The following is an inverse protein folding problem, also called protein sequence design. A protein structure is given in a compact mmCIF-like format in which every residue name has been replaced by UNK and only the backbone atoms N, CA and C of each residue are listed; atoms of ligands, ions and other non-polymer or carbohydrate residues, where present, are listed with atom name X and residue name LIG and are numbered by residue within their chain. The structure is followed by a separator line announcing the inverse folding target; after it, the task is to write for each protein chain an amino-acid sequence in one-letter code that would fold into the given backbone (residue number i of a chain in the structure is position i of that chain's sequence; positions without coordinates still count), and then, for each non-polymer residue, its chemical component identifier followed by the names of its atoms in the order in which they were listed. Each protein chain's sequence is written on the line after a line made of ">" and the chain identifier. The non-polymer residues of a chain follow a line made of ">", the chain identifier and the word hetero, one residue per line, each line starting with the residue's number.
data_IF_518752865711
#
_entry.id   IF_518752865711
#
_cell.length_a   1.000
_cell.length_b   1.000
_cell.length_c   1.000
_cell.angle_alpha   90.00
_cell.angle_beta   90.00
_cell.angle_gamma   90.00
#
_symmetry.space_group_name_H-M   'P 1'
#
loop_
_entity.id
_entity.type
_entity.pdbx_description
1 polymer ?
#
# COMPACT_ATOMS: atom_id res chain seq x y z
N UNK A 1 -45.69 -84.25 5.99
CA UNK A 1 -46.41 -83.84 7.02
C UNK A 1 -45.59 -82.91 8.35
N UNK A 2 -46.05 -81.92 8.41
CA UNK A 2 -45.13 -80.92 9.70
C UNK A 2 -44.41 -81.97 10.56
N UNK A 3 -43.28 -81.33 10.70
CA UNK A 3 -42.34 -80.75 11.90
C UNK A 3 -41.53 -79.36 11.75
N UNK A 4 -42.12 -78.45 12.94
CA UNK A 4 -41.25 -77.78 12.88
C UNK A 4 -40.23 -77.92 13.82
N UNK A 5 -39.12 -77.55 14.45
CA UNK A 5 -38.18 -77.01 15.25
C UNK A 5 -36.90 -76.80 15.46
N UNK A 6 -36.42 -75.49 15.63
CA UNK A 6 -34.78 -75.91 16.38
C UNK A 6 -33.94 -75.06 15.40
N UNK A 7 -32.46 -74.62 15.70
CA UNK A 7 -32.01 -73.32 17.01
C UNK A 7 -31.38 -72.31 16.35
N UNK A 8 -31.36 -71.74 17.55
CA UNK A 8 -30.38 -70.32 17.61
C UNK A 8 -29.11 -70.47 17.29
N UNK A 9 -28.68 -69.24 16.56
CA UNK A 9 -26.80 -69.48 16.66
C UNK A 9 -26.71 -68.38 16.69
N UNK A 10 -25.77 -67.90 17.74
CA UNK A 10 -24.92 -66.33 18.17
C UNK A 10 -24.18 -65.78 16.92
N UNK A 11 -23.64 -64.32 17.26
CA UNK A 11 -22.21 -64.18 16.90
C UNK A 11 -22.31 -62.68 17.40
N UNK A 12 -21.42 -62.60 18.22
CA UNK A 12 -20.33 -61.77 18.29
C UNK A 12 -20.23 -60.00 18.61
N UNK A 13 -19.70 -59.58 19.67
CA UNK A 13 -18.55 -58.48 19.61
C UNK A 13 -18.81 -56.93 19.38
N UNK A 14 -18.76 -56.06 19.51
CA UNK A 14 -18.28 -55.09 19.50
C UNK A 14 -18.82 -53.54 20.55
N UNK A 15 -18.16 -53.40 21.36
CA UNK A 15 -17.53 -52.50 21.87
C UNK A 15 -17.69 -51.10 21.05
N UNK A 16 -17.81 -50.35 21.00
CA UNK A 16 -17.72 -49.03 20.74
C UNK A 16 -18.27 -47.54 20.89
N UNK A 17 -18.09 -46.90 21.97
CA UNK A 17 -18.26 -45.60 21.87
C UNK A 17 -18.32 -44.27 20.99
N UNK A 18 -20.01 -43.75 21.18
CA UNK A 18 -20.25 -43.46 20.53
C UNK A 18 -20.09 -42.08 21.01
N UNK A 19 -18.76 -41.21 20.28
CA UNK A 19 -18.75 -39.53 20.80
C UNK A 19 -19.60 -38.80 20.47
N UNK A 20 -19.85 -37.42 21.62
CA UNK A 20 -20.81 -36.46 20.99
C UNK A 20 -19.97 -35.50 20.35
N UNK A 21 -20.68 -35.40 18.72
CA UNK A 21 -20.12 -34.32 18.08
C UNK A 21 -20.99 -33.06 18.05
N UNK A 22 -20.73 -32.34 19.02
CA UNK A 22 -21.33 -30.72 19.24
C UNK A 22 -20.86 -30.56 18.51
N UNK A 23 -20.99 -29.93 16.55
CA UNK A 23 -20.45 -28.86 15.26
C UNK A 23 -20.97 -27.80 16.31
N UNK A 24 -19.37 -26.76 16.39
CA UNK A 24 -19.46 -26.04 16.61
C UNK A 24 -19.73 -24.65 15.26
N UNK A 25 -21.04 -24.22 14.93
CA UNK A 25 -20.99 -23.36 13.83
C UNK A 25 -20.25 -21.74 14.76
N UNK A 26 -18.93 -21.82 14.32
CA UNK A 26 -18.06 -21.14 13.98
C UNK A 26 -18.58 -20.12 13.20
N UNK A 27 -18.50 -18.74 13.07
CA UNK A 27 -19.44 -17.91 12.94
C UNK A 27 -18.03 -17.61 11.33
N UNK A 28 -18.18 -17.89 10.02
CA UNK A 28 -17.66 -17.38 9.02
C UNK A 28 -17.76 -15.80 8.74
N UNK A 29 -16.59 -15.13 9.94
CA UNK A 29 -16.93 -13.61 9.82
C UNK A 29 -16.15 -13.82 8.13
N UNK A 30 -16.53 -13.22 7.08
CA UNK A 30 -16.37 -12.65 5.95
C UNK A 30 -15.66 -11.41 6.34
N UNK A 31 -14.25 -11.36 6.08
CA UNK A 31 -13.60 -10.26 6.54
C UNK A 31 -13.60 -9.57 5.17
N UNK A 32 -14.12 -8.59 5.20
CA UNK A 32 -14.75 -7.84 3.54
C UNK A 32 -13.03 -6.81 4.06
N UNK A 33 -12.49 -7.45 2.62
CA UNK A 33 -11.69 -6.25 2.47
C UNK A 33 -11.61 -5.26 2.49
N UNK A 34 -11.57 -4.18 3.16
CA UNK A 34 -12.87 -2.64 2.81
C UNK A 34 -11.62 -2.59 1.73
N UNK A 35 -12.68 -1.93 0.77
CA UNK A 35 -11.78 -0.89 -0.56
C UNK A 35 -11.34 0.19 0.33
N UNK A 36 -10.05 0.76 -0.07
CA UNK A 36 -9.20 1.68 0.68
C UNK A 36 -9.57 3.00 0.55
N UNK A 37 -10.73 3.05 0.12
CA UNK A 37 -11.80 4.56 -0.40
C UNK A 37 -11.10 5.40 0.71
N UNK A 38 -10.56 5.54 2.10
CA UNK A 38 -9.67 6.20 2.80
C UNK A 38 -8.42 6.41 2.63
N UNK A 39 -7.84 6.01 1.31
CA UNK A 39 -6.77 6.54 0.85
C UNK A 39 -7.26 7.51 -0.65
N UNK A 40 -8.51 7.42 -0.78
CA UNK A 40 -8.75 8.25 -1.89
C UNK A 40 -9.01 9.60 -1.28
N UNK A 41 -9.98 9.57 -0.16
CA UNK A 41 -10.22 10.97 0.43
C UNK A 41 -8.88 11.69 0.88
N UNK A 42 -8.07 11.25 1.36
CA UNK A 42 -6.66 11.38 2.14
C UNK A 42 -5.81 12.18 0.56
N UNK A 43 -5.62 11.45 -0.29
CA UNK A 43 -5.56 12.09 -1.14
C UNK A 43 -5.85 13.48 -2.15
N UNK A 44 -7.49 13.19 -2.19
CA UNK A 44 -8.38 14.41 -2.67
C UNK A 44 -7.53 15.46 -1.76
N UNK A 45 -7.85 15.31 -0.11
CA UNK A 45 -7.36 16.79 0.82
C UNK A 45 -6.27 16.91 0.86
N UNK A 46 -5.51 15.64 0.12
CA UNK A 46 -3.92 16.33 -0.01
C UNK A 46 -3.48 16.77 -1.57
N UNK A 47 -4.44 16.76 -2.39
CA UNK A 47 -4.05 17.69 -3.34
C UNK A 47 -5.39 19.10 -3.42
N UNK A 48 -6.57 18.79 -3.04
CA UNK A 48 -8.25 19.55 -2.76
C UNK A 48 -7.01 20.79 -1.85
N UNK A 49 -7.16 22.38 -2.21
CA UNK A 49 -7.12 23.26 -1.35
C UNK A 49 -5.63 23.79 -1.34
N UNK A 50 -4.70 23.46 -1.79
CA UNK A 50 -3.60 24.12 -1.81
C UNK A 50 -3.43 25.14 -3.06
N UNK A 51 -3.87 26.61 -2.42
CA UNK A 51 -3.11 27.43 -3.43
C UNK A 51 -1.69 26.62 -4.07
N UNK A 52 -1.58 27.26 -5.23
CA UNK A 52 -0.67 27.00 -6.27
C UNK A 52 0.86 26.72 -5.62
N UNK A 53 1.26 26.30 -4.85
CA UNK A 53 2.53 26.46 -4.22
C UNK A 53 4.07 26.06 -5.38
N UNK A 54 3.01 25.12 -6.02
CA UNK A 54 4.05 24.48 -7.20
C UNK A 54 2.89 24.40 -8.67
N UNK A 55 3.74 24.66 -9.68
CA UNK A 55 2.80 24.39 -10.74
C UNK A 55 2.53 22.80 -11.39
N UNK A 56 1.67 22.46 -11.98
CA UNK A 56 1.25 21.09 -11.59
C UNK A 56 3.30 20.03 -12.46
N UNK A 57 3.20 20.57 -13.02
CA UNK A 57 4.51 19.73 -13.45
C UNK A 57 5.77 19.54 -12.05
N UNK A 58 5.75 20.67 -11.53
CA UNK A 58 6.60 20.64 -10.34
C UNK A 58 6.45 19.91 -9.31
N UNK A 59 4.63 19.82 -9.17
CA UNK A 59 3.89 18.93 -8.14
C UNK A 59 4.26 17.21 -8.60
N UNK A 60 3.90 17.05 -10.27
CA UNK A 60 4.19 15.69 -10.96
C UNK A 60 5.59 14.74 -10.42
N UNK A 61 6.61 16.21 -10.40
CA UNK A 61 7.62 15.91 -10.17
C UNK A 61 8.15 15.57 -8.70
N UNK A 62 7.62 16.53 -8.22
CA UNK A 62 7.45 16.16 -6.61
C UNK A 62 7.29 15.17 -5.65
N UNK A 63 6.07 14.07 -6.35
CA UNK A 63 5.11 13.46 -5.73
C UNK A 63 5.49 12.25 -6.62
N UNK A 64 6.40 12.14 -7.61
CA UNK A 64 7.22 11.48 -8.44
C UNK A 64 8.17 10.88 -7.22
N UNK A 65 9.04 12.22 -6.64
CA UNK A 65 10.31 11.58 -5.71
C UNK A 65 9.59 11.27 -4.58
N UNK A 66 8.50 11.72 -4.18
CA UNK A 66 8.08 10.89 -2.62
C UNK A 66 7.73 9.45 -3.11
N UNK A 67 7.17 9.59 -4.08
CA UNK A 67 6.92 7.26 -4.49
C UNK A 67 8.29 6.88 -4.56
N UNK A 68 8.88 7.27 -4.76
CA UNK A 68 10.69 6.48 -5.02
C UNK A 68 10.82 6.02 -4.02
N UNK A 69 10.88 7.44 -3.21
CA UNK A 69 11.33 7.65 -1.62
C UNK A 69 10.96 6.43 -0.69
N UNK A 70 9.57 6.65 -0.69
CA UNK A 70 8.58 4.98 -0.15
C UNK A 70 8.84 3.96 -0.64
N UNK A 71 8.99 3.71 -2.15
CA UNK A 71 9.25 2.34 -2.73
C UNK A 71 11.04 1.63 -1.72
N UNK A 72 11.51 2.75 -1.69
CA UNK A 72 12.71 2.16 -0.76
C UNK A 72 12.79 1.75 0.38
N UNK A 73 11.60 1.38 1.31
CA UNK A 73 10.74 1.42 2.37
C UNK A 73 10.15 -0.43 2.45
N UNK A 74 9.64 0.02 1.53
CA UNK A 74 8.59 -0.81 1.22
C UNK A 74 8.49 -1.87 -0.03
N UNK A 75 9.57 -1.76 -0.73
CA UNK A 75 10.15 -2.72 -1.71
C UNK A 75 11.36 -3.14 -1.74
N UNK A 76 12.34 -4.70 -1.68
CA UNK A 76 13.20 -5.18 -1.58
C UNK A 76 13.81 -4.64 -2.73
N UNK A 77 15.38 -4.34 -3.16
CA UNK A 77 15.78 -4.07 -3.96
C UNK A 77 16.09 -2.63 -4.68
N UNK A 78 15.22 -1.86 -3.79
CA UNK A 78 15.39 -0.43 -3.77
C UNK A 78 16.28 0.60 -2.95
N UNK A 79 17.39 0.60 -3.03
CA UNK A 79 18.29 1.56 -2.32
C UNK A 79 17.92 2.96 -3.02
N UNK A 80 17.80 4.35 -2.47
CA UNK A 80 18.22 5.18 -2.66
C UNK A 80 19.30 5.94 -3.19
N UNK A 81 19.37 6.37 -4.10
CA UNK A 81 20.57 6.99 -4.18
C UNK A 81 20.25 9.15 -4.17
N UNK A 82 21.35 9.41 -2.36
CA UNK A 82 20.51 10.76 -2.00
C UNK A 82 21.27 11.67 -3.06
N UNK A 83 22.42 11.37 -3.94
CA UNK A 83 22.56 12.88 -4.78
C UNK A 83 21.68 12.83 -5.28
N UNK A 84 21.26 11.46 -6.26
CA UNK A 84 20.34 11.67 -7.38
C UNK A 84 18.79 12.51 -6.65
N UNK A 85 18.50 11.98 -5.46
CA UNK A 85 17.57 12.50 -4.79
C UNK A 85 17.04 13.83 -4.39
N UNK A 86 18.53 14.35 -3.92
CA UNK A 86 18.78 15.71 -4.12
C UNK A 86 18.45 16.66 -4.92
N UNK A 87 19.30 16.20 -6.54
CA UNK A 87 19.33 16.55 -7.33
C UNK A 87 17.78 16.74 -8.13
N UNK A 88 16.95 15.64 -7.72
CA UNK A 88 15.67 16.01 -8.46
C UNK A 88 14.62 16.38 -7.52
N UNK A 89 15.06 17.11 -6.04
CA UNK A 89 14.24 18.01 -5.28
C UNK A 89 14.63 19.33 -5.59
N UNK A 90 15.92 19.76 -6.22
CA UNK A 90 16.02 21.00 -7.34
C UNK A 90 15.69 21.14 -8.53
N UNK A 91 15.12 19.99 -9.33
CA UNK A 91 14.64 20.44 -10.17
C UNK A 91 13.07 20.02 -10.10
N UNK A 92 12.98 19.51 -9.34
CA UNK A 92 11.17 19.31 -8.53
C UNK A 92 10.57 21.03 -8.34
N UNK A 93 11.52 21.53 -8.09
CA UNK A 93 11.00 22.65 -7.33
C UNK A 93 11.48 24.24 -7.90
N UNK A 94 12.28 23.63 -9.22
CA UNK A 94 12.86 24.55 -10.14
C UNK A 94 12.06 25.38 -11.19
N UNK A 95 11.76 26.72 -11.80
CA UNK A 95 12.30 27.91 -11.20
C UNK A 95 11.46 28.31 -9.88
N UNK A 96 11.96 28.69 -8.65
CA UNK A 96 11.00 28.93 -7.53
C UNK A 96 10.73 30.00 -8.23
N UNK A 97 9.15 30.34 -7.37
CA UNK A 97 8.66 31.87 -7.66
C UNK A 97 9.40 33.15 -7.57
N UNK A 98 9.51 33.94 -8.43
CA UNK A 98 10.40 35.09 -8.15
C UNK A 98 9.71 36.12 -7.35
N UNK A 99 10.76 36.91 -7.12
CA UNK A 99 10.04 38.43 -6.21
C UNK A 99 9.77 38.48 -4.58
N UNK A 100 9.95 36.97 -4.31
CA UNK A 100 9.93 36.52 -2.86
C UNK A 100 10.91 37.54 -2.10
N UNK A 101 10.31 38.05 -0.96
CA UNK A 101 11.35 38.17 0.10
C UNK A 101 11.89 37.13 0.81
N UNK A 102 12.91 37.24 1.24
CA UNK A 102 13.37 36.06 1.93
C UNK A 102 13.00 35.30 2.99
N UNK A 103 11.57 35.80 3.85
CA UNK A 103 10.77 35.31 4.89
C UNK A 103 9.79 34.57 3.52
N UNK A 104 9.04 34.64 2.54
CA UNK A 104 8.34 34.60 1.74
C UNK A 104 9.28 33.00 1.10
N UNK A 105 10.24 32.93 0.38
CA UNK A 105 11.00 32.10 -0.03
C UNK A 105 11.14 30.91 1.14
N UNK A 106 11.30 31.69 2.43
CA UNK A 106 11.52 30.47 3.33
C UNK A 106 10.21 29.83 3.36
N UNK A 107 9.00 30.59 3.70
CA UNK A 107 8.10 29.85 3.90
C UNK A 107 7.16 28.85 2.69
N UNK A 108 7.84 29.54 1.33
CA UNK A 108 7.25 28.48 0.03
C UNK A 108 8.49 27.16 0.69
N UNK A 109 9.58 27.18 0.55
CA UNK A 109 10.50 26.41 0.52
C UNK A 109 10.17 25.01 1.79
N UNK A 110 9.45 25.47 2.42
CA UNK A 110 8.51 25.27 3.82
C UNK A 110 6.99 24.26 3.49
N UNK A 111 6.57 24.48 2.76
CA UNK A 111 5.07 24.14 2.32
C UNK A 111 5.80 22.98 1.26
N UNK A 112 7.04 23.70 0.40
CA UNK A 112 7.28 22.60 -0.65
C UNK A 112 7.17 21.01 0.03
N UNK A 113 7.91 20.95 1.14
CA UNK A 113 8.65 20.16 2.38
C UNK A 113 7.40 19.62 2.85
N UNK A 114 6.73 20.19 3.25
CA UNK A 114 5.41 19.55 3.87
C UNK A 114 4.77 18.54 3.13
N UNK A 115 4.42 19.36 1.41
CA UNK A 115 3.81 18.96 0.33
C UNK A 115 4.38 17.32 0.21
N UNK A 116 5.86 17.33 0.28
CA UNK A 116 6.88 16.18 0.18
C UNK A 116 6.89 15.32 0.83
N UNK A 117 6.47 16.00 2.41
CA UNK A 117 6.05 14.84 3.50
C UNK A 117 4.78 14.45 3.22
N UNK A 118 3.75 15.02 2.97
CA UNK A 118 2.34 14.25 3.09
C UNK A 118 2.08 13.41 1.76
N UNK A 119 2.81 13.82 0.80
CA UNK A 119 2.71 12.89 -0.72
C UNK A 119 3.51 11.46 -0.06
N UNK A 120 4.84 11.44 0.48
CA UNK A 120 5.46 10.52 1.03
C UNK A 120 4.77 9.71 2.24
N UNK A 121 4.07 10.22 2.66
CA UNK A 121 3.37 9.47 3.74
C UNK A 121 2.24 8.22 3.08
N UNK A 122 1.60 9.25 2.06
CA UNK A 122 0.78 8.61 1.76
C UNK A 122 1.08 7.62 0.64
N UNK A 123 1.96 7.89 0.02
CA UNK A 123 2.82 6.70 -0.54
C UNK A 123 3.34 5.63 0.40
N UNK A 124 3.92 5.91 1.80
CA UNK A 124 4.00 4.38 2.73
C UNK A 124 2.75 4.05 3.01
N UNK A 125 1.65 5.17 3.35
CA UNK A 125 0.21 4.04 3.67
C UNK A 125 -0.25 3.50 2.10
N UNK A 126 -0.45 3.84 1.32
CA UNK A 126 -0.50 2.92 -0.06
C UNK A 126 0.17 1.87 -0.28
N UNK A 127 1.48 1.80 -0.45
CA UNK A 127 2.24 0.77 -0.82
C UNK A 127 2.45 -0.53 0.77
N UNK A 128 1.95 0.11 1.70
CA UNK A 128 1.64 -1.07 2.65
C UNK A 128 0.73 -1.86 2.85
N UNK A 129 -0.51 -0.61 2.01
CA UNK A 129 -2.07 -1.35 1.91
C UNK A 129 -2.16 -2.70 0.96
N UNK A 130 -0.89 -2.45 -0.52
CA UNK A 130 -1.31 -3.06 -1.61
C UNK A 130 0.49 -2.87 -2.08
N UNK A 131 1.25 -3.72 -0.88
CA UNK A 131 2.72 -4.11 -1.43
C UNK A 131 3.00 -4.67 -3.11
N UNK A 132 2.46 -5.81 -3.28
CA UNK A 132 2.46 -6.06 -4.67
C UNK A 132 2.33 -5.58 -5.64
N UNK A 133 1.09 -4.66 -6.03
CA UNK A 133 1.19 -3.70 -6.71
C UNK A 133 2.08 -2.60 -6.89
N UNK A 134 2.33 -2.05 -5.66
CA UNK A 134 3.04 -1.02 -5.48
C UNK A 134 4.34 -1.29 -6.04
N UNK A 135 4.93 -2.28 -5.43
CA UNK A 135 6.51 -2.55 -6.07
C UNK A 135 5.95 -3.37 -7.42
N UNK A 136 5.28 -3.90 -8.07
CA UNK A 136 4.96 -3.78 -9.01
C UNK A 136 5.13 -2.38 -10.29
N UNK A 137 4.54 -1.65 -9.98
CA UNK A 137 4.28 -0.19 -9.99
C UNK A 137 6.02 0.28 -10.03
N UNK A 138 6.67 0.21 -8.98
CA UNK A 138 7.94 0.87 -9.05
C UNK A 138 9.19 -0.22 -9.76
N UNK A 139 8.78 -0.76 -10.34
CA UNK A 139 9.51 -2.07 -11.11
C UNK A 139 9.19 -1.21 -12.69
N UNK A 140 7.85 -0.99 -13.33
CA UNK A 140 7.48 -0.09 -14.24
C UNK A 140 8.34 1.33 -14.30
N UNK A 141 8.54 1.65 -13.45
CA UNK A 141 9.01 3.23 -13.53
C UNK A 141 10.02 2.82 -13.39
N UNK A 142 11.06 1.90 -12.75
CA UNK A 142 12.67 2.11 -13.19
C UNK A 142 12.46 1.20 -14.58
N UNK A 143 12.23 0.51 -14.93
CA UNK A 143 12.23 0.09 -16.60
C UNK A 143 11.76 1.11 -17.62
N UNK A 144 10.97 2.51 -16.86
CA UNK A 144 10.67 3.60 -18.08
C UNK A 144 11.88 4.39 -18.02
N UNK A 145 12.46 4.73 -19.32
CA UNK A 145 13.83 5.40 -20.04
C UNK A 145 13.12 6.55 -19.58
N UNK A 146 12.08 7.28 -19.97
CA UNK A 146 11.96 8.80 -20.31
C UNK A 146 11.43 9.30 -18.26
N UNK A 147 11.34 8.36 -17.80
CA UNK A 147 11.42 9.00 -16.31
C UNK A 147 12.74 8.61 -15.32
N UNK A 148 12.84 9.69 -15.26
CA UNK A 148 14.40 9.96 -14.33
C UNK A 148 14.03 9.18 -13.05
N UNK A 149 14.92 7.58 -12.48
CA UNK A 149 14.59 7.64 -11.46
C UNK A 149 15.99 7.71 -10.35
N UNK A 150 15.64 7.88 -8.92
CA UNK A 150 16.39 8.00 -8.16
C UNK A 150 17.18 7.07 -7.23
N UNK A 151 16.69 5.86 -7.53
CA UNK A 151 17.64 4.81 -7.25
C UNK A 151 19.00 4.59 -7.51
N UNK A 152 19.72 3.35 -6.88
CA UNK A 152 21.13 2.76 -6.97
C UNK A 152 20.80 1.79 -8.24
#
# INVERSE_FOLDING_TARGET
>A
MRIKGTPVAAKTSGRAIALAVALVMAGVSTIALADDDRLDEAWADAVDGQEPILSDKQFARLNNLAFQAAVTKICDGYELDDAKFSEGLVDATSPAPEGMTDAEAEQWRTAVFFRLGTTYGLFLAEGNAASDDFCESAGELKADAEVPNVWQ
#
